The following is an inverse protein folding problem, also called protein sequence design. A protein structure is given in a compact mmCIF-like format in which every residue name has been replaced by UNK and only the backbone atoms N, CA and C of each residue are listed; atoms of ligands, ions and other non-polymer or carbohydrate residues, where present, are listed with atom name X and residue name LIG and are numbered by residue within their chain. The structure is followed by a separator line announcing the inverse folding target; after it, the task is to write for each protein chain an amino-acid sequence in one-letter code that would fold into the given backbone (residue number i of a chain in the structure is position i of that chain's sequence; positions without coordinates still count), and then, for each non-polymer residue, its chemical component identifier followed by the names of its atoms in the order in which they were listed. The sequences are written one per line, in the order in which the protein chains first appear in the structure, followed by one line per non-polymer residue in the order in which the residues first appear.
data_IF_896285413545
#
_entry.id   IF_896285413545
#
_cell.length_a   1.000
_cell.length_b   1.000
_cell.length_c   1.000
_cell.angle_alpha   90.00
_cell.angle_beta   90.00
_cell.angle_gamma   90.00
#
_symmetry.space_group_name_H-M   'P 1'
#
loop_
_entity.id
_entity.type
_entity.pdbx_description
1 polymer ?
#
# COMPACT_ATOMS: atom_id res chain seq x y z
N UNK A 1 0.99 10.72 29.48
CA UNK A 1 1.53 9.96 28.43
C UNK A 1 1.32 9.71 27.35
N UNK A 2 2.33 10.14 26.68
CA UNK A 2 3.96 10.41 25.98
C UNK A 2 4.03 11.64 25.60
N UNK A 3 4.93 12.39 25.63
CA UNK A 3 5.05 13.54 25.20
C UNK A 3 6.72 13.50 24.03
N UNK A 4 6.70 12.47 24.17
CA UNK A 4 7.82 12.10 23.30
C UNK A 4 7.53 11.66 21.73
N UNK A 5 7.93 12.72 20.52
CA UNK A 5 7.63 12.42 19.31
C UNK A 5 8.99 11.44 18.67
N UNK A 6 8.32 10.49 18.58
CA UNK A 6 9.56 9.92 17.65
C UNK A 6 10.62 10.15 16.73
N UNK A 7 10.22 11.50 16.45
CA UNK A 7 11.19 12.39 15.35
C UNK A 7 11.61 13.55 16.03
N UNK A 8 13.40 13.83 15.95
CA UNK A 8 13.94 14.70 16.38
C UNK A 8 13.21 15.77 15.60
N UNK A 9 13.28 16.15 14.36
CA UNK A 9 12.75 16.87 13.51
C UNK A 9 11.64 16.59 12.17
N UNK A 10 10.43 17.00 12.20
CA UNK A 10 9.39 16.97 11.56
C UNK A 10 10.13 17.55 9.96
N UNK A 11 10.08 17.01 8.93
CA UNK A 11 10.30 18.09 7.71
C UNK A 11 8.55 18.62 7.34
N UNK A 12 9.24 20.09 6.21
CA UNK A 12 8.03 20.51 5.63
C UNK A 12 7.43 19.70 5.10
N UNK A 13 5.81 19.51 5.11
CA UNK A 13 5.44 18.96 4.14
C UNK A 13 5.02 17.41 4.43
N UNK A 14 5.60 16.94 5.75
CA UNK A 14 5.10 15.71 6.44
C UNK A 14 4.10 15.56 6.61
N UNK A 15 3.61 14.55 6.94
CA UNK A 15 2.30 13.95 8.04
C UNK A 15 2.64 13.84 8.92
N UNK A 16 3.57 13.12 9.74
CA UNK A 16 4.31 12.65 10.92
C UNK A 16 3.53 13.61 12.58
N UNK A 17 2.77 12.23 12.94
CA UNK A 17 2.15 12.96 13.71
C UNK A 17 0.89 12.92 13.54
N UNK A 18 0.05 13.74 12.95
CA UNK A 18 -0.53 14.29 12.25
C UNK A 18 -1.69 13.21 12.66
N UNK A 19 -1.82 12.43 12.84
CA UNK A 19 -2.92 11.20 13.67
C UNK A 19 -2.55 10.29 14.82
N UNK A 20 -1.61 11.34 15.63
CA UNK A 20 -1.38 10.62 17.05
C UNK A 20 0.68 10.02 16.72
N UNK A 21 1.10 10.40 17.60
CA UNK A 21 2.50 9.84 18.40
C UNK A 21 2.73 8.31 17.48
N UNK A 22 1.42 7.75 17.70
CA UNK A 22 1.90 6.11 17.65
C UNK A 22 0.84 5.18 16.61
N UNK A 23 0.22 6.41 15.47
CA UNK A 23 0.11 5.72 14.31
C UNK A 23 1.07 5.64 13.18
N UNK A 24 -0.16 4.30 12.34
CA UNK A 24 0.44 3.61 11.42
C UNK A 24 0.64 3.63 10.24
N UNK A 25 -0.81 4.02 10.06
CA UNK A 25 -1.56 4.13 8.51
C UNK A 25 -1.05 5.48 7.81
N UNK A 26 -0.88 6.77 8.40
CA UNK A 26 -0.91 7.91 7.80
C UNK A 26 -1.59 7.94 7.23
N UNK A 27 -1.64 8.83 5.65
CA UNK A 27 -2.73 9.35 4.94
C UNK A 27 -3.92 8.12 4.80
N UNK A 28 -3.93 6.68 5.14
CA UNK A 28 -5.36 6.06 4.83
C UNK A 28 -5.88 6.08 6.43
N UNK A 29 -5.48 6.92 7.00
CA UNK A 29 -6.60 7.53 8.07
C UNK A 29 -7.46 8.63 7.12
N UNK A 30 -7.42 9.17 5.69
CA UNK A 30 -8.32 9.96 5.31
C UNK A 30 -9.09 8.90 4.60
N UNK A 31 -9.12 7.42 4.32
CA UNK A 31 -10.03 6.95 3.87
C UNK A 31 -11.03 6.49 4.83
N UNK A 32 -12.31 7.30 5.32
CA UNK A 32 -13.23 7.25 5.81
C UNK A 32 -14.75 6.53 5.25
N UNK A 33 -15.66 6.18 5.88
CA UNK A 33 -16.58 5.69 5.61
C UNK A 33 -17.39 6.56 4.56
N UNK A 34 -17.09 8.00 5.02
CA UNK A 34 -18.04 9.04 3.81
C UNK A 34 -17.46 8.72 2.51
N UNK A 35 -16.15 8.72 2.51
CA UNK A 35 -15.29 8.40 1.37
C UNK A 35 -15.89 7.70 0.24
N UNK A 36 -16.14 6.22 1.34
CA UNK A 36 -16.27 5.06 0.45
C UNK A 36 -17.87 5.51 -0.11
N UNK A 37 -18.57 5.95 0.71
CA UNK A 37 -20.00 6.26 -0.08
C UNK A 37 -20.33 7.50 -1.03
N UNK A 38 -18.74 8.25 -1.13
CA UNK A 38 -18.63 8.72 -2.19
C UNK A 38 -17.96 8.10 -3.61
N UNK A 39 -17.32 7.13 -3.71
CA UNK A 39 -16.92 6.21 -4.58
C UNK A 39 -17.58 5.35 -5.23
N UNK A 40 -18.71 5.02 -4.47
CA UNK A 40 -19.87 4.60 -4.81
C UNK A 40 -21.08 5.16 -5.83
N UNK A 41 -21.06 6.28 -4.78
CA UNK A 41 -21.88 7.32 -5.68
C UNK A 41 -21.32 7.76 -7.26
N UNK A 42 -20.25 7.47 -7.47
CA UNK A 42 -19.75 7.88 -8.63
C UNK A 42 -20.38 6.59 -9.14
N UNK A 43 -20.10 5.31 -9.24
CA UNK A 43 -20.82 4.66 -10.20
C UNK A 43 -22.18 4.69 -10.95
N UNK A 44 -22.37 4.66 -12.08
CA UNK A 44 -23.20 5.03 -13.18
C UNK A 44 -23.36 3.98 -14.30
N UNK A 45 -22.49 3.39 -14.44
CA UNK A 45 -22.54 2.12 -15.68
C UNK A 45 -22.57 1.13 -15.20
N UNK A 46 -21.82 0.28 -14.09
CA UNK A 46 -21.67 -0.79 -13.41
C UNK A 46 -20.62 -1.52 -14.47
N UNK A 47 -19.77 -1.02 -14.78
CA UNK A 47 -18.77 -1.50 -15.76
C UNK A 47 -17.11 -1.55 -14.83
N UNK A 48 -16.56 -2.22 -14.92
CA UNK A 48 -15.16 -3.13 -14.52
C UNK A 48 -14.23 -3.08 -15.13
N UNK A 49 -13.23 -1.89 -15.32
CA UNK A 49 -11.79 -2.37 -15.66
C UNK A 49 -10.43 -2.35 -14.62
N UNK A 50 -9.68 -3.81 -15.01
CA UNK A 50 -8.53 -3.87 -14.41
C UNK A 50 -7.65 -3.42 -14.38
N UNK A 51 -6.79 -2.86 -13.18
CA UNK A 51 -5.85 -1.42 -13.77
C UNK A 51 -4.23 -2.46 -13.46
N UNK A 52 -4.19 -3.50 -13.37
CA UNK A 52 -3.10 -4.37 -12.70
C UNK A 52 -2.93 -4.77 -14.01
N UNK A 53 -1.17 -4.54 -13.85
CA UNK A 53 -0.42 -5.37 -14.94
C UNK A 53 -0.34 -7.10 -15.17
N UNK A 54 -0.76 -7.67 -16.50
CA UNK A 54 -0.43 -8.93 -15.81
C UNK A 54 1.05 -9.91 -15.46
N UNK A 55 0.60 -10.10 -14.32
CA UNK A 55 1.73 -10.88 -13.50
C UNK A 55 2.92 -11.43 -14.24
N UNK A 56 2.29 -11.99 -15.13
CA UNK A 56 3.90 -12.15 -16.20
C UNK A 56 4.52 -11.54 -16.76
N UNK A 57 3.89 -10.13 -16.88
CA UNK A 57 4.44 -9.01 -17.52
C UNK A 57 5.39 -7.77 -16.61
N UNK A 58 6.81 -7.37 -17.02
CA UNK A 58 7.32 -7.62 -17.96
C UNK A 58 7.72 -9.51 -17.30
N UNK A 59 7.98 -9.97 -18.31
CA UNK A 59 7.90 -11.36 -18.55
C UNK A 59 9.38 -11.65 -18.08
N UNK A 60 9.80 -12.85 -17.28
CA UNK A 60 10.74 -13.71 -16.62
C UNK A 60 11.35 -12.23 -15.59
N UNK A 61 12.53 -11.93 -15.86
CA UNK A 61 13.37 -11.16 -14.79
C UNK A 61 14.02 -9.75 -14.84
N UNK A 62 13.15 -9.15 -16.36
CA UNK A 62 13.15 -7.57 -16.70
C UNK A 62 13.51 -6.76 -15.57
N UNK A 63 12.24 -6.97 -14.86
CA UNK A 63 12.62 -5.90 -13.75
C UNK A 63 13.59 -5.96 -12.71
N UNK A 64 13.86 -7.12 -12.16
CA UNK A 64 14.94 -7.75 -11.50
C UNK A 64 15.70 -8.65 -11.54
N UNK A 65 17.04 -8.60 -11.57
CA UNK A 65 17.55 -10.11 -12.54
C UNK A 65 17.74 -10.78 -11.29
N UNK A 66 17.62 -10.88 -10.30
CA UNK A 66 17.46 -11.63 -8.90
C UNK A 66 16.07 -12.20 -8.67
N UNK A 67 15.27 -11.58 -8.86
CA UNK A 67 13.98 -12.07 -8.43
C UNK A 67 13.64 -13.51 -10.01
N UNK A 68 13.39 -14.66 -9.19
CA UNK A 68 13.27 -15.61 -10.42
C UNK A 68 11.83 -15.72 -9.87
N UNK A 69 11.14 -16.66 -10.84
CA UNK A 69 9.80 -16.97 -10.53
C UNK A 69 9.33 -17.67 -10.10
N UNK A 70 8.85 -18.14 -9.02
CA UNK A 70 8.48 -19.21 -7.74
C UNK A 70 8.76 -20.68 -8.51
N UNK A 71 9.11 -20.75 -7.93
CA UNK A 71 9.78 -22.32 -7.82
C UNK A 71 8.65 -23.55 -6.70
N UNK A 72 7.82 -24.61 -7.28
CA UNK A 72 7.29 -25.02 -6.92
C UNK A 72 8.31 -26.43 -6.30
N UNK A 73 8.91 -26.50 -5.27
CA UNK A 73 9.71 -27.35 -4.79
C UNK A 73 9.20 -27.99 -3.81
N UNK A 74 9.53 -29.45 -2.99
CA UNK A 74 9.54 -30.11 -1.90
C UNK A 74 10.37 -28.98 -1.06
N UNK A 75 9.87 -29.24 0.30
CA UNK A 75 10.99 -28.16 1.33
C UNK A 75 12.16 -29.88 1.74
N UNK A 76 13.34 -29.53 1.67
CA UNK A 76 14.38 -30.90 1.96
C UNK A 76 14.44 -30.52 3.45
N UNK A 77 13.53 -31.58 4.00
CA UNK A 77 13.94 -31.98 5.36
C UNK A 77 15.19 -32.44 5.63
N UNK A 78 15.95 -32.10 6.19
CA UNK A 78 17.56 -32.54 6.92
C UNK A 78 17.05 -33.37 8.40
#
# INVERSE_FOLDING_TARGET
MTENPRWKRRPPGSTWGDWGADDQLGRLNLLTPEKVLKGVAEMKEGRTFCLSLPLDYPGGTVVNPRRHPPRLIANKRN
#
